data_IF_269449905006
#
_entry.id   IF_269449905006
#
_cell.length_a   1.000
_cell.length_b   1.000
_cell.length_c   1.000
_cell.angle_alpha   90.00
_cell.angle_beta   90.00
_cell.angle_gamma   90.00
#
_symmetry.space_group_name_H-M   'P 1'
#
loop_
_entity.id
_entity.type
_entity.pdbx_description
1 polymer ?
#
# COMPACT_ATOMS: atom_id res chain seq x y z
N UNK A 1 0.05 79.04 -14.47
CA UNK A 1 1.06 79.32 -14.83
C UNK A 1 2.04 78.64 -13.93
N UNK A 2 2.74 77.38 -14.29
CA UNK A 2 3.10 76.49 -13.50
C UNK A 2 4.63 77.28 -12.96
N UNK A 3 4.88 77.86 -12.72
CA UNK A 3 6.39 78.71 -12.17
C UNK A 3 6.28 79.46 -11.05
N UNK A 4 4.90 79.83 -11.19
CA UNK A 4 4.72 80.22 -9.46
C UNK A 4 4.63 79.34 -8.22
N UNK A 5 4.57 78.03 -8.54
CA UNK A 5 4.62 77.06 -7.38
C UNK A 5 5.98 76.61 -6.92
N UNK A 6 6.89 76.55 -8.35
CA UNK A 6 8.31 76.10 -8.50
C UNK A 6 8.85 76.48 -7.25
N UNK A 7 9.43 76.34 -6.45
CA UNK A 7 10.66 76.90 -5.60
C UNK A 7 12.34 76.30 -5.78
N UNK A 8 12.85 77.10 -6.02
CA UNK A 8 14.15 77.02 -6.72
C UNK A 8 15.36 76.52 -5.06
N UNK A 9 15.72 75.88 -5.43
CA UNK A 9 16.81 75.30 -4.27
C UNK A 9 18.18 76.57 -3.66
N UNK A 10 18.11 77.40 -5.00
CA UNK A 10 18.88 78.98 -4.75
C UNK A 10 18.05 79.87 -5.18
N UNK A 11 18.16 81.08 -4.55
CA UNK A 11 17.94 82.32 -4.68
C UNK A 11 18.25 82.57 -6.20
N UNK A 12 17.19 83.13 -7.42
CA UNK A 12 17.25 83.04 -8.45
C UNK A 12 16.72 84.58 -8.71
N UNK A 13 16.95 85.34 -9.85
CA UNK A 13 16.37 86.21 -10.70
C UNK A 13 15.14 86.19 -10.92
N UNK A 14 15.10 84.68 -11.66
CA UNK A 14 13.61 84.81 -12.49
C UNK A 14 13.08 83.05 -12.72
N UNK A 15 11.89 82.85 -11.49
CA UNK A 15 11.66 81.77 -11.20
C UNK A 15 11.12 80.87 -12.50
N UNK A 16 10.75 81.73 -13.61
CA UNK A 16 10.06 80.78 -14.95
C UNK A 16 11.39 80.37 -15.76
N UNK A 17 12.92 80.89 -15.69
CA UNK A 17 13.52 80.58 -16.34
C UNK A 17 14.41 79.35 -15.67
N UNK A 18 14.80 79.82 -14.76
CA UNK A 18 15.39 78.61 -13.68
C UNK A 18 14.42 77.34 -13.68
N UNK A 19 12.73 77.23 -13.54
CA UNK A 19 12.15 76.06 -13.37
C UNK A 19 12.18 75.41 -15.11
N UNK A 20 12.59 76.09 -16.29
CA UNK A 20 13.00 75.68 -17.56
C UNK A 20 14.03 74.96 -17.56
N UNK A 21 15.36 75.46 -16.90
CA UNK A 21 16.71 74.81 -16.86
C UNK A 21 16.43 73.48 -16.08
N UNK A 22 15.60 73.74 -14.71
CA UNK A 22 16.10 72.94 -13.98
C UNK A 22 14.97 71.15 -14.42
N UNK A 23 14.29 71.84 -14.84
CA UNK A 23 13.40 70.82 -15.78
C UNK A 23 14.16 70.34 -17.24
N UNK A 24 14.87 70.97 -17.49
CA UNK A 24 15.83 70.45 -18.76
C UNK A 24 17.19 69.31 -18.65
N UNK A 25 17.27 70.06 -17.16
CA UNK A 25 18.34 69.40 -16.83
C UNK A 25 18.07 68.33 -15.84
N UNK A 26 17.20 68.13 -15.52
CA UNK A 26 16.45 66.73 -14.69
C UNK A 26 16.25 65.45 -15.66
N UNK A 27 15.57 66.45 -16.95
CA UNK A 27 15.17 65.47 -18.38
C UNK A 27 16.61 65.39 -18.81
N UNK A 28 17.85 65.88 -19.26
CA UNK A 28 18.82 65.22 -19.74
C UNK A 28 19.58 64.50 -18.52
N UNK A 29 19.76 64.24 -17.34
CA UNK A 29 20.42 63.55 -16.42
C UNK A 29 19.50 62.11 -16.33
N UNK A 30 17.84 62.52 -16.20
CA UNK A 30 17.20 61.17 -16.34
C UNK A 30 17.50 59.96 -17.36
N UNK A 31 17.46 60.72 -18.88
CA UNK A 31 17.56 59.74 -20.27
C UNK A 31 19.40 60.29 -20.24
N UNK A 32 20.16 60.67 -19.97
CA UNK A 32 21.20 60.69 -20.34
C UNK A 32 22.38 59.55 -19.11
N UNK A 33 22.07 59.61 -18.10
CA UNK A 33 23.05 59.19 -17.26
C UNK A 33 21.92 57.84 -16.29
N UNK A 34 20.90 57.95 -16.16
CA UNK A 34 19.98 56.99 -15.37
C UNK A 34 19.89 56.41 -16.03
N UNK A 35 19.45 56.23 -17.08
CA UNK A 35 18.68 55.18 -18.12
C UNK A 35 19.82 54.65 -18.66
N UNK A 36 21.38 54.65 -18.45
CA UNK A 36 22.52 53.72 -19.18
C UNK A 36 23.18 53.60 -18.10
N UNK A 37 23.45 53.79 -16.44
CA UNK A 37 23.89 53.55 -15.74
C UNK A 37 23.35 52.10 -15.68
N UNK A 38 25.08 51.40 -15.52
CA UNK A 38 25.05 50.10 -15.40
C UNK A 38 24.54 49.80 -13.77
N UNK A 39 23.91 48.50 -13.68
CA UNK A 39 23.48 47.97 -12.26
C UNK A 39 25.36 47.76 -11.79
N UNK A 40 25.95 47.89 -10.57
CA UNK A 40 26.90 47.53 -9.80
C UNK A 40 26.93 46.01 -9.06
N UNK A 41 25.49 45.71 -8.65
CA UNK A 41 25.08 45.08 -8.08
C UNK A 41 24.52 43.83 -8.56
N UNK A 42 24.79 43.12 -9.34
CA UNK A 42 24.57 41.73 -9.99
C UNK A 42 22.80 40.69 -9.19
N UNK A 43 22.04 41.44 -9.81
CA UNK A 43 20.63 40.57 -9.10
C UNK A 43 20.46 39.04 -9.66
N UNK A 44 20.75 38.96 -10.25
CA UNK A 44 20.59 37.48 -11.07
C UNK A 44 20.67 36.36 -10.30
N UNK A 45 19.76 34.93 -10.39
CA UNK A 45 19.43 34.37 -9.76
C UNK A 45 20.86 33.54 -9.79
N UNK A 46 21.78 32.72 -8.96
CA UNK A 46 22.55 32.18 -8.15
C UNK A 46 22.56 31.03 -9.53
N UNK A 47 23.70 30.58 -9.80
CA UNK A 47 23.97 28.99 -10.49
C UNK A 47 23.56 28.04 -9.94
N UNK A 48 22.80 27.28 -10.57
CA UNK A 48 22.08 25.99 -10.11
C UNK A 48 23.01 24.72 -10.75
N UNK A 49 23.40 23.97 -10.08
CA UNK A 49 24.27 23.09 -10.70
C UNK A 49 23.42 21.56 -10.34
N UNK A 50 23.79 20.97 -11.15
CA UNK A 50 22.84 19.69 -11.94
C UNK A 50 23.09 18.43 -10.41
N UNK A 51 24.20 18.64 -10.32
CA UNK A 51 24.63 17.13 -9.60
C UNK A 51 24.31 17.61 -7.76
N UNK A 52 23.79 18.97 -7.80
CA UNK A 52 23.57 19.08 -6.09
C UNK A 52 21.61 18.45 -6.50
N UNK A 53 21.16 18.66 -7.87
CA UNK A 53 19.47 18.27 -7.43
C UNK A 53 19.72 16.63 -7.89
N UNK A 54 20.71 15.96 -8.61
CA UNK A 54 20.63 14.78 -9.22
C UNK A 54 21.86 14.33 -8.88
N UNK A 55 21.89 12.70 -7.55
CA UNK A 55 22.91 12.13 -7.08
C UNK A 55 23.16 10.85 -8.04
N UNK A 56 23.56 11.11 -9.39
CA UNK A 56 24.26 10.40 -10.42
C UNK A 56 24.69 8.80 -9.62
N UNK A 57 25.46 9.04 -8.62
CA UNK A 57 26.07 7.87 -8.95
C UNK A 57 25.38 6.97 -7.68
N UNK A 58 24.29 7.68 -6.86
CA UNK A 58 23.15 7.03 -6.40
C UNK A 58 22.73 5.97 -6.82
N UNK A 59 22.32 7.01 -7.65
CA UNK A 59 20.59 5.82 -9.33
C UNK A 59 21.39 5.29 -9.90
N UNK A 60 22.73 5.29 -10.01
CA UNK A 60 23.53 4.15 -10.84
C UNK A 60 23.71 3.30 -10.43
N UNK A 61 24.04 3.06 -8.80
CA UNK A 61 23.68 1.93 -7.90
C UNK A 61 22.91 1.10 -7.34
N UNK A 62 21.40 1.97 -7.58
CA UNK A 62 20.41 1.48 -7.02
C UNK A 62 19.88 0.34 -8.53
N UNK A 63 19.98 1.00 -9.94
CA UNK A 63 20.01 0.41 -11.07
C UNK A 63 20.66 -0.96 -11.11
N UNK A 64 22.03 -0.54 -10.72
CA UNK A 64 22.69 -1.76 -10.53
C UNK A 64 22.46 -3.19 -9.89
N UNK A 65 21.92 -2.57 -8.41
CA UNK A 65 21.40 -4.04 -7.93
C UNK A 65 19.91 -4.68 -8.04
N UNK A 66 18.96 -3.52 -8.55
CA UNK A 66 18.01 -3.70 -9.44
C UNK A 66 18.45 -4.98 -10.47
N UNK A 67 19.22 -5.12 -11.15
CA UNK A 67 19.92 -5.72 -12.39
C UNK A 67 20.21 -6.87 -11.78
N UNK A 68 21.22 -6.81 -10.91
CA UNK A 68 21.42 -8.33 -10.11
C UNK A 68 20.10 -8.89 -9.37
N UNK A 69 19.47 -8.18 -8.73
CA UNK A 69 17.82 -8.52 -8.03
C UNK A 69 17.16 -9.16 -9.37
N UNK A 70 16.87 -8.75 -10.35
CA UNK A 70 16.16 -9.44 -11.67
C UNK A 70 17.14 -10.72 -12.03
N UNK A 71 18.08 -10.48 -12.21
CA UNK A 71 18.98 -11.82 -12.66
C UNK A 71 18.66 -12.53 -11.75
N UNK A 72 18.78 -12.50 -10.34
CA UNK A 72 19.11 -13.49 -9.46
C UNK A 72 17.61 -14.34 -9.39
N UNK A 73 16.56 -13.25 -9.38
CA UNK A 73 14.99 -13.88 -9.28
C UNK A 73 14.74 -14.67 -10.88
N UNK A 74 14.89 -14.20 -12.14
CA UNK A 74 14.77 -14.97 -13.14
C UNK A 74 15.73 -16.69 -13.44
N UNK A 75 16.80 -16.73 -12.33
CA UNK A 75 17.90 -17.79 -12.17
C UNK A 75 16.96 -18.64 -10.87
N UNK A 76 16.01 -18.27 -10.33
CA UNK A 76 15.69 -18.94 -9.08
C UNK A 76 14.43 -19.52 -10.09
N UNK A 77 13.68 -18.65 -10.50
CA UNK A 77 12.25 -19.30 -11.13
C UNK A 77 12.39 -20.13 -12.29
N UNK A 78 13.70 -20.31 -13.00
CA UNK A 78 14.45 -20.86 -13.71
C UNK A 78 14.22 -22.57 -12.93
N UNK A 79 14.82 -22.54 -12.38
CA UNK A 79 15.46 -23.58 -11.51
C UNK A 79 14.28 -23.71 -10.52
N UNK A 80 13.01 -23.24 -10.05
CA UNK A 80 11.64 -23.72 -9.71
C UNK A 80 11.04 -23.89 -10.73
N UNK A 81 10.97 -23.93 -11.64
CA UNK A 81 10.57 -24.00 -13.20
C UNK A 81 11.06 -25.87 -13.15
N UNK A 82 12.22 -25.91 -13.07
CA UNK A 82 12.83 -27.14 -13.40
C UNK A 82 12.57 -28.45 -12.40
N UNK A 83 12.50 -27.68 -11.17
CA UNK A 83 12.02 -28.85 -9.85
C UNK A 83 10.20 -29.19 -10.04
N UNK A 84 9.70 -28.02 -9.83
CA UNK A 84 8.04 -28.20 -10.59
C UNK A 84 7.96 -29.36 -11.65
N UNK A 85 8.48 -29.52 -13.09
CA UNK A 85 8.45 -30.02 -13.88
C UNK A 85 9.27 -31.21 -14.07
N UNK A 86 10.24 -31.71 -13.11
CA UNK A 86 11.00 -32.83 -12.96
C UNK A 86 10.39 -33.63 -11.16
N UNK A 87 9.40 -33.26 -10.69
CA UNK A 87 9.20 -33.98 -9.71
C UNK A 87 10.49 -33.86 -8.25
N UNK A 88 11.83 -33.59 -8.87
CA UNK A 88 12.77 -33.81 -8.12
C UNK A 88 13.19 -35.34 -8.66
N UNK A 89 13.67 -35.61 -9.33
CA UNK A 89 14.73 -36.79 -9.45
C UNK A 89 15.80 -36.52 -8.39
N UNK A 90 15.65 -37.39 -7.33
CA UNK A 90 17.06 -38.02 -6.55
C UNK A 90 17.39 -39.38 -6.67
N UNK A 91 18.48 -39.36 -6.91
CA UNK A 91 19.43 -40.62 -7.73
C UNK A 91 19.58 -41.40 -6.50
N UNK A 92 19.19 -40.72 -5.32
CA UNK A 92 19.46 -41.46 -3.69
C UNK A 92 18.22 -41.40 -3.38
N UNK A 93 17.41 -42.56 -4.13
CA UNK A 93 16.31 -44.00 -3.60
C UNK A 93 17.74 -45.08 -3.49
N UNK A 94 18.53 -44.93 -1.97
CA UNK A 94 18.66 -46.41 -1.41
C UNK A 94 17.63 -46.92 -0.30
N UNK A 95 17.06 -48.05 -1.19
CA UNK A 95 15.65 -48.82 -0.59
C UNK A 95 16.24 -49.43 0.72
N UNK A 96 17.08 -48.89 1.47
CA UNK A 96 17.10 -49.11 3.04
C UNK A 96 16.39 -49.16 3.87
N UNK A 97 15.61 -50.15 4.63
CA UNK A 97 14.99 -49.98 5.62
C UNK A 97 15.81 -49.34 7.06
N UNK A 98 15.19 -48.04 7.35
CA UNK A 98 15.75 -47.21 8.54
C UNK A 98 15.25 -47.96 9.55
N UNK A 99 16.51 -48.61 10.26
CA UNK A 99 15.81 -48.62 11.50
C UNK A 99 16.64 -47.98 12.42
N UNK A 100 16.01 -47.62 13.25
CA UNK A 100 16.05 -46.63 14.16
C UNK A 100 15.51 -47.30 15.67
N UNK A 101 17.13 -47.22 16.28
CA UNK A 101 16.84 -47.49 17.44
C UNK A 101 15.99 -47.32 18.54
N UNK A 102 15.47 -46.08 18.05
CA UNK A 102 14.30 -45.54 19.29
C UNK A 102 12.60 -45.44 18.38
N UNK A 103 12.53 -46.35 17.47
CA UNK A 103 11.55 -46.78 16.32
C UNK A 103 9.80 -47.30 17.45
N UNK A 104 10.52 -48.34 18.39
CA UNK A 104 9.85 -48.93 19.14
C UNK A 104 9.33 -47.63 20.52
N UNK A 105 10.21 -46.85 20.92
CA UNK A 105 10.05 -45.80 21.89
C UNK A 105 9.07 -45.43 21.28
N UNK A 106 9.34 -44.75 20.03
CA UNK A 106 8.40 -43.60 19.16
C UNK A 106 6.67 -43.94 18.60
N UNK A 107 7.05 -45.49 18.69
CA UNK A 107 5.87 -45.95 18.66
C UNK A 107 5.06 -46.14 19.99
N UNK A 108 5.21 -46.52 20.57
CA UNK A 108 5.10 -46.15 22.29
C UNK A 108 4.45 -45.17 22.77
N UNK A 109 5.13 -44.06 22.57
CA UNK A 109 4.94 -42.45 22.77
C UNK A 109 3.88 -41.97 21.65
N UNK A 110 3.40 -42.47 20.52
CA UNK A 110 2.47 -42.13 19.77
C UNK A 110 1.28 -42.92 20.25
N UNK A 111 1.17 -43.96 20.41
CA UNK A 111 -0.25 -44.70 20.92
C UNK A 111 -0.34 -44.18 22.11
N UNK A 112 0.39 -43.55 23.14
CA UNK A 112 0.05 -43.09 24.80
C UNK A 112 -0.74 -41.71 23.88
N UNK A 113 0.25 -40.98 23.33
CA UNK A 113 -0.52 -39.37 23.26
C UNK A 113 -2.17 -39.55 22.60
N UNK A 114 -1.74 -40.60 21.18
CA UNK A 114 -3.02 -40.75 20.90
C UNK A 114 -4.11 -41.29 21.27
N UNK A 115 -3.95 -41.90 22.14
CA UNK A 115 -5.02 -42.33 23.52
C UNK A 115 -5.29 -41.22 24.53
N UNK A 116 -4.27 -40.85 24.88
CA UNK A 116 -4.37 -39.42 25.72
C UNK A 116 -5.69 -38.43 25.20
N UNK A 117 -5.12 -38.26 23.52
CA UNK A 117 -5.70 -37.06 22.67
C UNK A 117 -6.92 -37.72 22.72
N UNK A 118 -7.67 -38.99 22.34
CA UNK A 118 -8.55 -39.62 22.47
C UNK A 118 -9.44 -39.41 23.51
N UNK A 119 -8.94 -39.31 25.02
CA UNK A 119 -9.68 -39.52 26.30
C UNK A 119 -10.21 -37.65 26.28
N UNK A 120 -9.00 -36.67 26.30
CA UNK A 120 -8.91 -35.21 26.13
C UNK A 120 -10.55 -34.97 25.21
N UNK A 121 -10.54 -35.29 23.85
CA UNK A 121 -11.45 -35.26 23.06
C UNK A 121 -13.09 -35.49 23.88
N UNK A 122 -12.51 -37.02 24.13
CA UNK A 122 -14.51 -37.12 24.31
C UNK A 122 -14.88 -36.63 25.95
N UNK A 123 -13.77 -36.10 26.97
CA UNK A 123 -14.07 -35.08 28.18
C UNK A 123 -14.32 -33.89 27.47
N UNK A 124 -13.58 -33.58 26.26
CA UNK A 124 -14.38 -31.67 25.88
C UNK A 124 -15.68 -32.14 24.88
N UNK A 125 -15.73 -33.69 24.49
CA UNK A 125 -17.51 -33.53 23.80
C UNK A 125 -18.63 -33.71 24.56
N UNK A 126 -18.28 -34.29 25.80
CA UNK A 126 -18.78 -34.88 27.32
C UNK A 126 -18.97 -33.48 27.74
N UNK A 127 -18.58 -32.50 28.15
CA UNK A 127 -18.66 -31.31 28.68
C UNK A 127 -19.17 -30.05 27.75
N UNK A 128 -20.35 -29.76 28.14
CA UNK A 128 -21.22 -29.10 27.52
C UNK A 128 -21.19 -27.84 27.96
N UNK A 129 -21.05 -26.87 27.32
CA UNK A 129 -21.54 -25.28 27.51
C UNK A 129 -21.74 -24.53 29.02
N UNK A 130 -21.10 -24.64 29.89
CA UNK A 130 -21.44 -23.78 31.59
C UNK A 130 -22.80 -22.95 30.74
N UNK A 131 -22.45 -21.96 30.14
CA UNK A 131 -23.46 -21.04 29.97
C UNK A 131 -24.25 -21.02 28.74
N UNK A 132 -25.68 -21.10 28.89
CA UNK A 132 -26.35 -20.85 27.50
C UNK A 132 -26.43 -19.70 26.77
N UNK A 133 -25.56 -19.95 25.58
CA UNK A 133 -25.50 -18.82 24.52
C UNK A 133 -27.06 -17.46 24.65
N UNK A 134 -28.33 -18.08 24.52
CA UNK A 134 -29.61 -17.79 24.29
C UNK A 134 -29.62 -16.96 25.72
N UNK A 135 -29.49 -17.29 26.87
CA UNK A 135 -29.79 -16.94 28.23
C UNK A 135 -29.07 -15.40 28.33
N UNK A 136 -27.61 -15.87 27.57
CA UNK A 136 -26.52 -14.29 27.88
C UNK A 136 -26.97 -13.52 26.84
N UNK A 137 -28.32 -13.82 25.69
CA UNK A 137 -28.43 -12.60 25.00
C UNK A 137 -30.22 -11.98 25.36
N UNK A 138 -30.79 -12.90 25.69
CA UNK A 138 -31.35 -12.16 26.56
C UNK A 138 -31.66 -11.98 28.19
N UNK A 139 -30.36 -11.78 28.94
CA UNK A 139 -29.92 -11.02 29.74
C UNK A 139 -28.79 -9.49 28.98
N UNK A 140 -28.51 -10.10 28.53
CA UNK A 140 -27.94 -8.58 27.67
C UNK A 140 -28.68 -7.76 26.61
N UNK A 141 -30.10 -8.47 26.35
CA UNK A 141 -31.16 -7.75 25.62
C UNK A 141 -32.01 -7.08 26.99
N UNK A 142 -31.93 -7.29 28.32
CA UNK A 142 -32.73 -7.15 29.88
C UNK A 142 -31.77 -5.99 29.89
N UNK A 143 -30.12 -6.20 29.69
CA UNK A 143 -29.20 -5.51 30.54
C UNK A 143 -29.36 -3.94 29.69
N UNK A 144 -28.96 -4.07 28.02
CA UNK A 144 -29.75 -2.88 27.30
C UNK A 144 -30.83 -1.96 27.41
N UNK A 145 -32.04 -2.45 27.53
CA UNK A 145 -33.15 -2.18 27.93
C UNK A 145 -33.05 -1.21 29.33
N UNK A 146 -32.44 -1.48 30.33
CA UNK A 146 -32.35 -1.04 31.59
C UNK A 146 -31.46 0.00 31.20
N UNK A 147 -30.20 -0.82 30.89
CA UNK A 147 -29.05 1.19 30.31
C UNK A 147 -30.18 2.30 29.47
N UNK A 148 -30.65 1.74 28.78
CA UNK A 148 -31.65 2.63 28.08
C UNK A 148 -32.59 3.77 28.75
N UNK A 149 -33.25 2.93 29.90
CA UNK A 149 -34.18 3.35 30.40
C UNK A 149 -33.06 4.00 31.80
N UNK A 150 -32.14 4.12 32.13
CA UNK A 150 -31.52 5.15 33.14
C UNK A 150 -30.59 5.76 32.04
N UNK A 151 -30.47 5.55 30.77
CA UNK A 151 -30.08 6.93 30.02
C UNK A 151 -30.33 8.12 30.16
N UNK A 152 -29.22 9.08 30.66
CA UNK A 152 -30.09 10.61 30.47
C UNK A 152 -29.94 11.21 29.20
N UNK A 153 -29.77 10.82 27.87
CA UNK A 153 -29.28 11.12 26.84
C UNK A 153 -29.75 9.63 25.61
N UNK A 154 -30.38 10.42 25.11
CA UNK A 154 -30.56 8.96 23.87
C UNK A 154 -29.53 8.24 23.03
N UNK A 155 -29.67 6.84 23.30
CA UNK A 155 -28.07 6.40 22.68
C UNK A 155 -28.64 5.61 21.45
N UNK A 156 -27.69 6.23 20.29
CA UNK A 156 -28.41 5.61 18.83
C UNK A 156 -28.27 6.58 18.31
N UNK A 157 -28.21 8.24 18.51
CA UNK A 157 -28.23 9.58 17.68
C UNK A 157 -27.00 10.15 17.81
N UNK A 158 -26.23 8.96 17.65
CA UNK A 158 -24.55 9.67 16.81
C UNK A 158 -25.31 10.26 15.47
N UNK A 159 -25.45 11.49 14.97
CA UNK A 159 -25.75 12.11 14.15
C UNK A 159 -24.39 11.81 13.36
N UNK A 160 -24.55 10.51 11.87
CA UNK A 160 -23.56 10.63 11.12
C UNK A 160 -23.45 11.89 10.51
N UNK A 161 -22.60 12.65 10.32
CA UNK A 161 -21.95 13.41 9.39
C UNK A 161 -22.91 13.12 7.68
N UNK A 162 -23.80 13.98 7.44
CA UNK A 162 -24.23 14.46 6.37
C UNK A 162 -23.06 14.28 5.10
N UNK A 163 -22.60 13.18 4.12
CA UNK A 163 -22.14 13.79 2.72
C UNK A 163 -20.64 12.87 2.77
N UNK A 164 -20.87 11.66 2.46
CA UNK A 164 -20.05 11.50 1.16
C UNK A 164 -20.69 10.74 -0.16
N UNK A 165 -20.82 11.86 -1.20
CA UNK A 165 -21.06 11.33 -2.62
C UNK A 165 -20.36 9.67 -3.02
N UNK A 166 -21.67 9.34 -3.13
CA UNK A 166 -21.30 7.93 -3.55
C UNK A 166 -21.76 8.37 -5.61
N UNK A 167 -20.26 8.47 -5.67
CA UNK A 167 -19.80 8.08 -7.33
C UNK A 167 -20.42 6.73 -7.63
N UNK A 168 -21.27 6.92 -8.47
CA UNK A 168 -22.34 5.90 -9.73
C UNK A 168 -20.64 4.86 -9.98
N UNK A 169 -20.44 3.74 -9.56
CA UNK A 169 -19.33 2.89 -10.47
C UNK A 169 -20.09 1.50 -9.90
N UNK A 170 -20.63 0.64 -10.67
CA UNK A 170 -19.89 -0.75 -10.93
C UNK A 170 -21.39 -1.31 -10.28
N UNK A 171 -22.47 -2.19 -10.96
CA UNK A 171 -22.97 -3.17 -11.04
C UNK A 171 -22.09 -4.68 -11.22
N UNK A 172 -21.28 -5.11 -10.00
CA UNK A 172 -20.84 -6.48 -10.80
C UNK A 172 -21.65 -7.18 -9.66
N UNK A 173 -22.50 -8.03 -10.15
CA UNK A 173 -23.14 -9.31 -9.77
C UNK A 173 -22.57 -10.29 -9.89
N UNK A 174 -21.66 -11.26 -9.16
CA UNK A 174 -21.22 -12.09 -9.06
C UNK A 174 -22.19 -13.91 -8.89
N UNK A 175 -21.99 -14.10 -10.50
CA UNK A 175 -22.87 -15.68 -10.51
C UNK A 175 -22.27 -16.07 -9.74
N UNK A 176 -22.58 -16.91 -8.85
CA UNK A 176 -22.33 -18.39 -8.30
C UNK A 176 -21.81 -19.58 -9.51
N UNK A 177 -20.93 -20.45 -9.04
CA UNK A 177 -21.05 -21.51 -9.95
C UNK A 177 -21.59 -22.45 -9.34
N UNK A 178 -22.87 -22.64 -10.39
CA UNK A 178 -23.57 -24.04 -9.84
C UNK A 178 -22.91 -25.72 -10.32
N UNK A 179 -22.12 -25.99 -9.45
CA UNK A 179 -21.23 -27.77 -10.17
C UNK A 179 -22.90 -28.66 -9.70
N UNK A 180 -23.12 -29.07 -11.15
CA UNK A 180 -24.09 -30.11 -11.88
C UNK A 180 -23.31 -31.44 -12.00
N UNK A 181 -22.91 -32.45 -10.79
CA UNK A 181 -23.09 -34.05 -11.22
C UNK A 181 -24.08 -33.87 -12.29
N UNK A 182 -23.09 -34.92 -13.33
CA UNK A 182 -23.65 -36.20 -14.20
C UNK A 182 -23.19 -37.04 -14.61
N UNK A 183 -23.22 -37.95 -13.88
CA UNK A 183 -22.67 -39.68 -14.67
C UNK A 183 -23.66 -40.08 -15.38
N UNK A 184 -22.93 -41.01 -16.38
CA UNK A 184 -23.48 -42.53 -17.01
C UNK A 184 -24.91 -42.36 -17.75
N UNK A 185 -24.19 -42.58 -18.73
CA UNK A 185 -24.88 -44.25 -19.56
C UNK A 185 -24.36 -44.36 -20.78
N UNK A 186 -23.39 -44.88 -21.36
CA UNK A 186 -23.63 -46.69 -21.61
C UNK A 186 -22.65 -47.68 -21.96
N UNK A 187 -22.34 -48.39 -21.21
CA UNK A 187 -22.48 -50.05 -21.57
C UNK A 187 -21.88 -50.30 -22.99
N UNK A 188 -21.32 -51.36 -23.63
CA UNK A 188 -20.94 -52.55 -22.75
C UNK A 188 -20.29 -53.64 -24.14
N UNK A 189 -19.35 -54.10 -24.14
CA UNK A 189 -18.80 -54.99 -24.74
C UNK A 189 -17.87 -55.58 -24.10
N UNK A 190 -17.82 -57.20 -23.95
CA UNK A 190 -16.89 -58.39 -23.09
C UNK A 190 -15.58 -58.56 -24.18
N UNK A 191 -14.89 -59.09 -23.26
CA UNK A 191 -14.63 -60.88 -23.39
C UNK A 191 -12.77 -60.76 -23.08
N UNK A 192 -12.87 -60.92 -21.96
CA UNK A 192 -11.33 -61.87 -21.75
C UNK A 192 -11.46 -63.31 -22.36
N UNK A 193 -10.07 -64.01 -22.69
CA UNK A 193 -10.18 -65.25 -22.76
C UNK A 193 -8.60 -65.47 -21.65
N UNK A 194 -9.85 -66.07 -20.56
CA UNK A 194 -8.88 -67.24 -19.88
C UNK A 194 -8.46 -68.51 -20.73
N UNK A 195 -7.42 -68.55 -20.79
CA UNK A 195 -6.51 -70.62 -21.61
C UNK A 195 -5.88 -70.87 -20.55
N UNK A 196 -6.34 -71.70 -19.94
CA UNK A 196 -5.09 -72.80 -19.43
C UNK A 196 -4.29 -73.40 -20.44
N UNK A 197 -2.73 -73.27 -20.19
CA UNK A 197 -1.74 -74.61 -20.17
C UNK A 197 -0.74 -74.32 -19.66
#
# INVERSE_FOLDING_TARGET
MQHRAYQPVLPCGNKYLQLKWDRTDYQMHRSKKVKYAKPEIRTDAPRTFGHLQLKLKKLKLEEERMSIIQRDNKTLLDKMSVIMRTTGRIDNKNEYETRSLSRERRQQELRRVTQENREIGERLSRCGPKYSTREWHEDWKRAEGYRDSIARYPRGATQTPKSIKQTKEGKGEKSVKKRSSREKAETDEQKAPDADT
#
